data_IF_600978660445
#
_entry.id   IF_600978660445
#
_cell.length_a   1.000
_cell.length_b   1.000
_cell.length_c   1.000
_cell.angle_alpha   90.00
_cell.angle_beta   90.00
_cell.angle_gamma   90.00
#
_symmetry.space_group_name_H-M   'P 1'
#
loop_
_entity.id
_entity.type
_entity.pdbx_description
1 polymer ?
#
# COMPACT_ATOMS: atom_id res chain seq x y z
N UNK A 1 6.88 -15.68 25.73
CA UNK A 1 6.89 -13.84 24.93
C UNK A 1 5.25 -14.36 23.84
N UNK A 2 4.25 -15.22 24.49
CA UNK A 2 2.86 -15.34 23.60
C UNK A 2 2.08 -14.97 24.54
N UNK A 3 1.42 -13.59 24.19
CA UNK A 3 -0.04 -12.96 24.82
C UNK A 3 -0.37 -11.77 24.17
N UNK A 4 0.15 -11.45 23.09
CA UNK A 4 -0.69 -9.77 22.31
C UNK A 4 -1.03 -10.96 22.02
N UNK A 5 -2.45 -10.72 21.95
CA UNK A 5 -3.83 -10.70 21.32
C UNK A 5 -3.72 -9.50 20.76
N UNK A 6 -3.32 -9.58 19.02
CA UNK A 6 -3.39 -7.69 18.42
C UNK A 6 -4.90 -8.73 17.55
N UNK A 7 -5.68 -8.05 17.76
CA UNK A 7 -6.95 -8.64 16.66
C UNK A 7 -7.12 -7.01 15.71
N UNK A 8 -7.29 -7.14 14.32
CA UNK A 8 -7.29 -6.62 13.30
C UNK A 8 -8.22 -7.05 12.30
N UNK A 9 -9.80 -6.64 11.75
CA UNK A 9 -9.97 -6.72 10.80
C UNK A 9 -9.69 -7.25 9.75
N UNK A 10 -9.77 -7.40 8.75
CA UNK A 10 -9.22 -7.61 7.13
C UNK A 10 -9.91 -6.31 6.52
N UNK A 11 -10.97 -5.54 6.72
CA UNK A 11 -11.13 -4.18 6.59
C UNK A 11 -10.36 -3.03 7.14
N UNK A 12 -10.22 -3.42 8.39
CA UNK A 12 -9.57 -2.41 9.12
C UNK A 12 -8.27 -2.27 8.41
N UNK A 13 -7.33 -3.52 8.26
CA UNK A 13 -6.29 -4.08 7.99
C UNK A 13 -6.33 -2.98 6.25
N UNK A 14 -6.98 -3.37 5.36
CA UNK A 14 -7.32 -2.68 4.36
C UNK A 14 -7.28 -1.49 4.30
N UNK A 15 -7.97 -0.60 5.04
CA UNK A 15 -7.91 0.93 5.51
C UNK A 15 -6.57 1.49 6.07
N UNK A 16 -5.73 0.53 6.68
CA UNK A 16 -4.54 1.51 7.12
C UNK A 16 -3.21 0.86 6.25
N UNK A 17 -3.75 -0.19 5.25
CA UNK A 17 -2.26 -0.28 4.26
C UNK A 17 -2.57 0.54 2.97
N UNK A 18 -3.47 0.37 2.91
CA UNK A 18 -3.75 1.22 1.27
C UNK A 18 -3.48 3.26 1.24
N UNK A 19 -3.03 3.43 0.23
CA UNK A 19 -2.73 4.67 0.03
C UNK A 19 -4.17 5.61 0.42
N UNK A 20 -3.93 6.54 0.78
CA UNK A 20 -4.89 7.64 1.49
C UNK A 20 -5.61 8.52 -0.52
N UNK A 21 -4.66 8.45 -0.80
CA UNK A 21 -5.19 9.26 -2.46
C UNK A 21 -5.67 8.25 -3.44
N UNK A 22 -5.17 7.70 -3.71
CA UNK A 22 -6.07 6.40 -5.01
C UNK A 22 -6.85 5.33 -4.00
N UNK A 23 -6.59 5.03 -2.78
CA UNK A 23 -7.41 3.77 -2.09
C UNK A 23 -6.86 2.78 -2.82
N UNK A 24 -5.49 2.81 -3.40
CA UNK A 24 -5.75 1.11 -3.28
C UNK A 24 -4.35 1.33 -2.25
N UNK A 25 -4.36 -0.90 -1.91
CA UNK A 25 -3.19 -1.25 -1.77
C UNK A 25 -2.03 -0.84 -2.31
N UNK A 26 -0.47 -0.46 -1.82
CA UNK A 26 0.62 -0.28 -2.69
C UNK A 26 1.36 -1.99 -2.57
N UNK A 27 1.85 -2.46 -3.39
CA UNK A 27 2.13 -3.71 -3.85
C UNK A 27 4.10 -3.04 -3.84
N UNK A 28 4.53 -1.95 -3.64
CA UNK A 28 5.59 -1.89 -3.65
C UNK A 28 6.39 -0.97 -2.88
N UNK A 29 7.13 0.47 -2.54
CA UNK A 29 7.68 1.12 -2.05
C UNK A 29 6.88 2.04 -2.16
N UNK A 30 6.57 2.46 -0.14
CA UNK A 30 5.73 3.40 0.52
C UNK A 30 6.66 4.77 0.55
N UNK A 31 6.37 5.77 0.56
CA UNK A 31 6.99 6.81 0.83
C UNK A 31 5.97 7.59 1.68
N UNK A 32 7.16 8.37 2.58
CA UNK A 32 6.18 9.22 4.19
C UNK A 32 6.83 10.71 4.31
N UNK A 33 5.82 11.67 4.66
CA UNK A 33 6.26 12.99 4.48
C UNK A 33 7.05 13.10 6.23
N UNK A 34 7.23 13.99 6.42
CA UNK A 34 8.08 14.34 8.16
C UNK A 34 7.38 13.94 8.89
N UNK A 35 6.26 13.30 8.92
CA UNK A 35 5.40 13.10 10.13
C UNK A 35 4.75 11.75 9.88
N UNK A 36 5.41 10.96 9.16
CA UNK A 36 5.27 9.64 8.86
C UNK A 36 3.87 9.09 7.96
N UNK A 37 3.04 9.77 7.81
CA UNK A 37 2.08 9.53 6.67
C UNK A 37 2.94 8.80 5.06
N UNK A 38 2.09 7.71 4.47
CA UNK A 38 2.71 7.04 3.45
C UNK A 38 1.98 7.14 2.59
N UNK A 39 2.14 7.65 1.26
CA UNK A 39 1.83 7.29 -0.26
C UNK A 39 2.65 6.38 -0.70
N UNK A 40 1.45 5.79 -1.84
CA UNK A 40 2.71 4.74 -3.29
C UNK A 40 3.25 5.82 -3.78
N UNK A 41 4.08 4.94 -4.66
CA UNK A 41 5.11 5.72 -5.26
C UNK A 41 4.60 6.45 -6.25
N UNK A 42 3.32 6.38 -6.87
CA UNK A 42 2.43 6.85 -8.10
C UNK A 42 1.72 8.24 -7.21
N UNK A 43 1.24 8.12 -6.35
CA UNK A 43 0.93 9.32 -6.05
C UNK A 43 1.34 10.45 -5.30
N UNK A 44 3.27 9.73 -4.93
CA UNK A 44 4.14 10.74 -4.56
C UNK A 44 4.64 11.25 -5.58
N UNK A 45 4.65 10.93 -6.67
CA UNK A 45 5.57 11.62 -7.91
C UNK A 45 4.16 12.57 -8.40
N UNK A 46 2.74 12.59 -8.18
CA UNK A 46 1.96 13.87 -8.36
C UNK A 46 1.66 14.71 -8.01
N UNK A 47 2.28 15.23 -6.35
CA UNK A 47 2.12 15.67 -5.95
C UNK A 47 3.25 17.09 -5.16
N UNK A 48 3.26 18.17 -5.11
CA UNK A 48 4.21 19.81 -5.05
C UNK A 48 4.76 19.84 -3.80
N UNK A 49 5.37 18.26 -3.36
CA UNK A 49 6.13 18.55 -2.63
C UNK A 49 5.55 18.56 -1.20
N UNK A 50 4.28 18.57 -0.82
CA UNK A 50 3.35 19.20 0.30
C UNK A 50 2.47 17.70 -0.01
N UNK A 51 2.43 17.48 2.09
CA UNK A 51 1.67 16.06 1.93
C UNK A 51 0.13 16.68 1.99
N UNK A 52 -0.90 15.42 1.18
CA UNK A 52 -2.12 15.76 1.39
C UNK A 52 -2.89 15.88 2.51
N UNK A 53 -2.08 15.06 3.59
CA UNK A 53 -2.60 14.84 4.93
C UNK A 53 -2.32 15.40 5.94
N UNK A 54 -0.86 16.23 6.11
CA UNK A 54 -0.61 17.37 7.20
C UNK A 54 0.25 18.40 6.78
N UNK A 55 -0.14 18.56 5.18
CA UNK A 55 0.90 19.55 4.11
C UNK A 55 2.35 19.89 4.63
N UNK A 56 2.83 19.58 5.49
CA UNK A 56 3.94 19.04 5.85
C UNK A 56 5.04 18.60 4.61
N UNK A 57 6.18 18.94 4.59
CA UNK A 57 7.14 18.94 3.72
C UNK A 57 7.63 17.39 2.96
N UNK A 58 7.45 16.70 1.90
CA UNK A 58 7.00 15.65 1.13
C UNK A 58 8.19 15.62 0.16
N UNK A 59 9.24 16.42 0.87
CA UNK A 59 10.63 16.06 -0.71
C UNK A 59 11.88 15.43 -0.27
N UNK A 60 11.87 14.41 0.69
CA UNK A 60 13.38 13.65 1.39
C UNK A 60 12.86 12.55 1.85
N UNK A 61 11.56 11.88 0.97
CA UNK A 61 11.11 11.07 1.34
C UNK A 61 11.88 9.21 1.84
N UNK A 62 11.80 9.67 3.23
CA UNK A 62 11.99 8.16 3.83
C UNK A 62 11.23 7.30 3.17
N UNK A 63 11.36 5.43 3.43
CA UNK A 63 10.39 4.75 3.14
C UNK A 63 9.98 3.72 4.16
N UNK A 64 8.21 3.53 4.19
CA UNK A 64 7.52 3.19 5.38
C UNK A 64 7.79 1.20 5.53
N UNK A 65 9.02 0.95 5.40
CA UNK A 65 9.60 -0.30 5.02
C UNK A 65 8.61 -1.38 6.34
N UNK A 66 8.05 -0.66 7.20
CA UNK A 66 7.35 -1.82 8.63
C UNK A 66 6.41 -2.15 7.09
N UNK A 67 5.59 -0.89 7.12
CA UNK A 67 4.08 -1.10 6.34
C UNK A 67 3.98 -1.70 5.13
N UNK A 68 5.32 -2.17 4.42
CA UNK A 68 5.78 -2.98 3.48
C UNK A 68 5.61 -3.99 3.75
N UNK A 69 6.47 -4.27 4.49
CA UNK A 69 6.72 -6.06 5.23
C UNK A 69 4.95 -6.35 5.87
N UNK A 70 3.95 -5.40 6.39
CA UNK A 70 2.74 -5.82 7.21
C UNK A 70 2.20 -6.44 5.57
N UNK A 71 2.15 -5.58 4.26
CA UNK A 71 1.57 -5.67 3.10
C UNK A 71 2.13 -6.83 2.76
N UNK A 72 3.22 -7.13 2.26
CA UNK A 72 4.02 -8.07 2.07
C UNK A 72 3.43 -10.00 2.45
N UNK A 73 3.02 -9.84 3.45
CA UNK A 73 2.97 -10.74 4.26
C UNK A 73 1.42 -11.30 4.41
N UNK A 74 0.76 -10.17 4.29
CA UNK A 74 -1.16 -10.12 4.38
C UNK A 74 -1.29 -10.63 2.95
N UNK A 75 -2.90 -11.27 2.73
CA UNK A 75 -3.39 -11.65 1.27
C UNK A 75 -4.42 -10.32 0.97
N UNK A 76 -4.60 -10.35 -0.18
CA UNK A 76 -5.41 -9.33 -0.81
C UNK A 76 -5.79 -10.17 -2.43
N UNK A 77 -7.50 -9.73 -2.52
CA UNK A 77 -7.59 -10.03 -3.96
C UNK A 77 -6.92 -9.27 -4.94
N UNK A 78 -6.68 -9.75 -5.71
CA UNK A 78 -6.18 -8.56 -7.03
C UNK A 78 -6.50 -7.48 -7.29
N UNK A 79 -6.28 -6.30 -7.35
CA UNK A 79 -7.02 -4.62 -7.81
C UNK A 79 -7.74 -5.05 -9.00
N UNK A 80 -7.31 -5.47 -10.01
CA UNK A 80 -7.95 -5.79 -11.40
C UNK A 80 -9.41 -6.65 -11.40
N UNK A 81 -9.41 -7.41 -9.97
CA UNK A 81 -11.11 -8.11 -9.79
C UNK A 81 -10.63 -9.48 -10.62
N UNK A 82 -9.22 -9.96 -11.53
CA UNK A 82 -9.25 -11.46 -11.44
C UNK A 82 -10.02 -12.62 -11.15
N UNK A 83 -10.01 -12.29 -9.44
CA UNK A 83 -10.67 -13.24 -8.59
C UNK A 83 -9.63 -14.26 -7.92
N UNK A 84 -8.35 -13.69 -8.31
CA UNK A 84 -7.13 -14.45 -7.65
C UNK A 84 -6.82 -13.47 -6.27
N UNK A 85 -6.50 -14.15 -5.23
CA UNK A 85 -5.77 -13.81 -3.79
C UNK A 85 -4.65 -14.18 -3.61
N UNK A 86 -3.64 -13.41 -3.84
CA UNK A 86 -2.21 -14.05 -3.13
C UNK A 86 -1.63 -12.93 -2.05
N UNK A 87 -0.54 -13.46 -1.56
CA UNK A 87 0.20 -12.12 -0.61
C UNK A 87 0.33 -11.05 -1.43
N UNK A 88 0.79 -9.98 -0.28
CA UNK A 88 1.52 -8.76 -1.32
C UNK A 88 2.90 -8.74 -2.17
N UNK A 89 3.54 -9.83 -1.52
CA UNK A 89 4.90 -10.21 -2.17
C UNK A 89 5.11 -11.02 -3.20
N UNK A 90 3.89 -11.96 -3.75
CA UNK A 90 3.55 -12.22 -5.08
C UNK A 90 2.40 -11.37 -5.90
N UNK A 91 1.78 -10.51 -5.57
CA UNK A 91 0.89 -9.37 -6.34
C UNK A 91 1.93 -9.18 -7.81
N UNK A 92 3.33 -8.05 -7.16
CA UNK A 92 3.47 -7.76 -8.41
C UNK A 92 4.04 -8.03 -9.36
N UNK A 93 4.13 -9.54 -9.53
CA UNK A 93 3.99 -10.47 -10.29
C UNK A 93 2.95 -10.96 -11.13
N UNK A 94 2.43 -11.29 -10.29
CA UNK A 94 0.78 -11.48 -10.80
C UNK A 94 0.35 -10.11 -11.55
N UNK A 95 0.26 -9.10 -11.29
CA UNK A 95 0.29 -7.90 -12.11
C UNK A 95 0.13 -7.50 -13.67
N UNK A 96 1.52 -8.45 -13.50
CA UNK A 96 2.07 -8.03 -14.93
C UNK A 96 1.28 -9.23 -15.74
N UNK A 97 1.09 -10.09 -15.57
CA UNK A 97 0.94 -11.54 -16.58
C UNK A 97 -0.72 -11.74 -15.93
N UNK A 98 -1.67 -10.66 -15.03
CA UNK A 98 -3.20 -10.56 -14.90
C UNK A 98 -3.88 -10.88 -16.30
N UNK A 99 -4.92 -11.22 -16.17
CA UNK A 99 -5.63 -11.43 -17.68
C UNK A 99 -6.61 -10.48 -17.78
N UNK A 100 -7.38 -10.14 -16.46
CA UNK A 100 -8.01 -8.90 -16.48
C UNK A 100 -7.20 -6.93 -16.63
N UNK A 101 -5.62 -7.22 -17.58
CA UNK A 101 -4.98 -6.42 -17.65
C UNK A 101 -5.22 -5.75 -18.90
N UNK A 102 -5.99 -6.42 -19.88
CA UNK A 102 -6.35 -5.82 -21.56
C UNK A 102 -7.61 -5.33 -21.50
N UNK A 103 -8.24 -5.62 -20.36
CA UNK A 103 -10.09 -5.17 -20.43
C UNK A 103 -10.00 -3.69 -19.65
N UNK A 104 -9.03 -2.75 -19.08
CA UNK A 104 -8.87 -1.37 -18.21
C UNK A 104 -7.95 -0.40 -19.49
#
# INVERSE_FOLDING_TARGET
>A
MTDQVVDISAEQLYCIVRCPVCLVVPFGPIRTCQNGHGLCEECTSQINKKCPMCRCWFGGVARNVVQEQIIANAKFFCPLECGVKLSGREMPAHLKTCPSKEDK
#
